data_IF_697923089541
#
_entry.id   IF_697923089541
#
_cell.length_a   1.000
_cell.length_b   1.000
_cell.length_c   1.000
_cell.angle_alpha   90.00
_cell.angle_beta   90.00
_cell.angle_gamma   90.00
#
_symmetry.space_group_name_H-M   'P 1'
#
loop_
_entity.id
_entity.type
_entity.pdbx_description
1 polymer ?
#
# COMPACT_ATOMS: atom_id res chain seq x y z
N UNK A 1 -15.18 5.12 35.84
CA UNK A 1 -14.45 5.15 37.24
C UNK A 1 -13.49 4.01 37.01
N UNK A 2 -12.45 4.32 38.04
CA UNK A 2 -11.53 3.28 37.46
C UNK A 2 -11.11 1.71 38.32
N UNK A 3 -10.85 0.77 37.10
CA UNK A 3 -11.37 -0.44 36.99
C UNK A 3 -10.75 -1.01 38.56
N UNK A 4 -10.11 -0.30 39.55
CA UNK A 4 -9.15 -0.50 41.03
C UNK A 4 -10.43 -0.08 42.04
N UNK A 5 -11.40 0.60 42.07
CA UNK A 5 -12.95 0.74 42.61
C UNK A 5 -14.09 0.20 42.28
N UNK A 6 -13.74 -0.07 40.95
CA UNK A 6 -15.36 -0.80 40.23
C UNK A 6 -15.68 -1.68 41.19
N UNK A 7 -16.70 -2.38 41.58
CA UNK A 7 -17.56 -3.36 42.03
C UNK A 7 -17.13 -4.57 40.92
N UNK A 8 -17.72 -4.57 39.89
CA UNK A 8 -17.92 -5.32 39.09
C UNK A 8 -16.36 -5.99 38.43
N UNK A 9 -15.20 -5.57 39.35
CA UNK A 9 -13.83 -5.96 38.68
C UNK A 9 -13.33 -6.41 40.41
N UNK A 10 -13.48 -6.29 41.66
CA UNK A 10 -13.33 -7.02 42.43
C UNK A 10 -12.63 -8.55 42.81
N UNK A 11 -13.18 -9.37 41.77
CA UNK A 11 -12.65 -10.83 41.71
C UNK A 11 -11.37 -10.43 41.00
N UNK A 12 -11.07 -9.69 40.02
CA UNK A 12 -9.65 -9.73 39.16
C UNK A 12 -8.79 -8.84 39.72
N UNK A 13 -8.00 -9.61 40.44
CA UNK A 13 -6.25 -9.02 41.10
C UNK A 13 -5.78 -8.09 39.62
N UNK A 14 -5.52 -6.89 39.99
CA UNK A 14 -4.70 -5.63 39.04
C UNK A 14 -3.51 -5.94 39.17
N UNK A 15 -2.88 -6.61 37.92
CA UNK A 15 -1.46 -6.76 38.21
C UNK A 15 -0.78 -5.72 37.43
N UNK A 16 -0.09 -5.34 37.99
CA UNK A 16 1.56 -4.44 38.20
C UNK A 16 2.27 -4.57 37.18
N UNK A 17 3.09 -3.99 35.70
CA UNK A 17 3.85 -4.17 34.97
C UNK A 17 5.39 -4.59 36.02
N UNK A 18 5.61 -5.46 35.34
CA UNK A 18 7.27 -5.95 36.30
C UNK A 18 8.52 -5.63 35.45
N UNK A 19 8.81 -4.36 34.89
CA UNK A 19 9.92 -3.47 34.73
C UNK A 19 11.31 -4.39 35.28
N UNK A 20 11.48 -4.77 36.34
CA UNK A 20 12.63 -5.37 36.94
C UNK A 20 12.99 -4.45 37.90
N UNK A 21 13.52 -4.84 39.01
CA UNK A 21 14.14 -3.75 39.77
C UNK A 21 15.34 -2.50 39.37
N UNK A 22 15.56 -2.37 38.03
CA UNK A 22 16.66 -1.41 37.21
C UNK A 22 16.06 -1.22 36.16
N UNK A 23 14.53 -0.43 35.97
CA UNK A 23 13.76 -0.38 34.13
C UNK A 23 14.73 0.20 33.65
N UNK A 24 14.81 -0.20 32.55
CA UNK A 24 15.10 0.81 31.08
C UNK A 24 14.08 1.03 30.23
N UNK A 25 14.30 2.21 29.77
CA UNK A 25 13.12 3.33 29.00
C UNK A 25 11.60 2.78 29.65
N UNK A 26 11.99 2.96 31.08
CA UNK A 26 10.45 3.05 31.55
C UNK A 26 9.53 4.12 31.21
N UNK A 27 8.65 4.24 31.16
CA UNK A 27 7.26 4.89 30.42
C UNK A 27 6.72 5.48 31.84
N UNK A 28 6.21 6.62 32.14
CA UNK A 28 5.91 7.49 33.35
C UNK A 28 4.54 7.58 33.22
N UNK A 29 3.44 6.52 33.15
CA UNK A 29 2.53 6.43 32.95
C UNK A 29 1.46 7.10 33.63
N UNK A 30 0.51 7.65 32.94
CA UNK A 30 -0.76 8.12 33.86
C UNK A 30 -0.88 7.26 34.37
N UNK A 31 -1.98 7.73 35.82
CA UNK A 31 -2.68 6.88 36.86
C UNK A 31 -3.94 5.70 36.01
N UNK A 32 -4.51 6.39 34.89
CA UNK A 32 -5.39 5.90 34.35
C UNK A 32 -4.85 4.61 33.48
N UNK A 33 -4.19 5.24 32.83
CA UNK A 33 -3.45 4.17 32.27
C UNK A 33 -2.46 2.57 32.48
N UNK A 34 -2.04 3.04 33.63
CA UNK A 34 -1.84 2.23 34.93
C UNK A 34 -3.07 1.42 35.21
N UNK A 35 -3.78 1.97 35.59
CA UNK A 35 -5.24 1.16 36.50
C UNK A 35 -5.72 0.15 35.29
N UNK A 36 -6.40 0.87 34.15
CA UNK A 36 -6.59 -0.01 32.67
C UNK A 36 -5.77 -1.31 32.63
N UNK A 37 -4.34 -1.25 32.18
CA UNK A 37 -3.29 -2.07 31.96
C UNK A 37 -3.13 -2.90 33.05
N UNK A 38 -3.15 -2.62 33.84
CA UNK A 38 -3.34 -3.62 35.17
C UNK A 38 -4.62 -4.48 35.32
N UNK A 39 -5.61 -4.36 35.49
CA UNK A 39 -6.55 -4.72 35.11
C UNK A 39 -6.34 -5.55 34.34
N UNK A 40 -6.29 -5.15 32.74
CA UNK A 40 -5.75 -6.13 31.59
C UNK A 40 -5.35 -7.33 31.59
N UNK A 41 -3.94 -7.60 32.40
CA UNK A 41 -2.74 -7.97 32.61
C UNK A 41 -3.58 -9.38 33.69
N UNK A 42 -4.61 -8.82 34.99
CA UNK A 42 -5.59 -9.34 35.56
C UNK A 42 -5.99 -10.43 35.07
N UNK A 43 -6.86 -9.92 34.60
CA UNK A 43 -7.57 -10.48 32.97
C UNK A 43 -7.15 -11.72 32.24
N UNK A 44 -5.69 -10.91 31.40
CA UNK A 44 -5.16 -12.00 31.20
C UNK A 44 -4.42 -13.35 31.71
N UNK A 45 -4.28 -12.93 33.08
CA UNK A 45 -3.88 -13.83 33.63
C UNK A 45 -4.56 -15.38 34.11
N UNK A 46 -6.04 -14.85 34.58
CA UNK A 46 -7.24 -15.48 34.35
C UNK A 46 -7.86 -16.36 32.96
N UNK A 47 -7.30 -15.74 32.01
CA UNK A 47 -7.19 -15.82 30.79
C UNK A 47 -9.31 -16.17 30.58
N UNK A 48 -9.95 -15.10 31.23
CA UNK A 48 -10.96 -14.64 30.91
C UNK A 48 -11.99 -14.11 29.84
N UNK A 49 -12.98 -14.88 29.54
CA UNK A 49 -13.65 -14.66 28.06
C UNK A 49 -15.01 -14.20 28.85
N UNK A 50 -15.44 -12.69 28.64
CA UNK A 50 -16.80 -12.64 28.91
C UNK A 50 -17.08 -10.79 28.50
N UNK A 51 -18.34 -10.33 28.51
CA UNK A 51 -18.53 -9.10 28.38
C UNK A 51 -17.82 -8.13 28.91
N UNK A 52 -17.63 -8.43 30.47
CA UNK A 52 -16.55 -7.37 31.12
C UNK A 52 -15.58 -7.26 30.22
N UNK A 53 -14.94 -8.26 30.05
CA UNK A 53 -13.42 -8.44 29.15
C UNK A 53 -13.74 -7.56 27.98
N UNK A 54 -14.42 -8.13 26.68
CA UNK A 54 -14.78 -7.32 25.78
C UNK A 54 -14.72 -6.03 25.66
N UNK A 55 -15.22 -5.11 26.82
CA UNK A 55 -15.49 -3.75 27.02
C UNK A 55 -14.42 -3.68 27.26
N UNK A 56 -13.39 -3.55 28.60
CA UNK A 56 -11.88 -4.32 29.36
C UNK A 56 -11.37 -3.87 27.97
N UNK A 57 -11.40 -4.67 26.53
CA UNK A 57 -10.02 -4.03 25.76
C UNK A 57 -10.81 -2.96 24.94
N UNK A 58 -11.36 -2.03 24.83
CA UNK A 58 -12.03 -1.04 24.07
C UNK A 58 -10.80 0.19 24.58
N UNK A 59 -11.18 0.18 26.29
CA UNK A 59 -10.02 1.22 27.17
C UNK A 59 -8.89 0.81 27.11
N UNK A 60 -8.38 -0.15 26.65
CA UNK A 60 -7.45 -0.96 26.51
C UNK A 60 -6.45 -0.60 25.20
N UNK A 61 -7.39 -0.49 24.12
CA UNK A 61 -7.31 -0.24 22.54
C UNK A 61 -7.13 1.41 22.70
N UNK A 62 -8.08 1.85 23.33
CA UNK A 62 -8.19 3.82 23.25
C UNK A 62 -6.88 4.40 24.33
N UNK A 63 -6.29 3.47 25.12
CA UNK A 63 -5.23 3.65 25.94
C UNK A 63 -4.29 3.44 25.30
N UNK A 64 -3.86 2.20 24.36
CA UNK A 64 -2.90 1.75 23.44
C UNK A 64 -3.05 1.12 21.98
N UNK A 65 -3.36 1.73 20.93
CA UNK A 65 -4.12 0.58 19.46
C UNK A 65 -2.97 0.12 19.28
N UNK A 66 -1.71 -0.08 19.29
CA UNK A 66 -0.61 -0.56 18.89
C UNK A 66 -0.01 -1.72 19.38
N UNK A 67 -0.89 -2.09 20.94
CA UNK A 67 -0.76 -3.20 21.82
C UNK A 67 -1.10 -4.44 20.81
N UNK A 68 -0.91 -5.05 20.76
CA UNK A 68 -0.93 -6.28 19.63
C UNK A 68 -1.54 -7.22 20.43
N UNK A 69 -1.27 -7.26 21.73
CA UNK A 69 -1.98 -7.85 22.77
C UNK A 69 -3.24 -8.02 22.77
N UNK A 70 -3.60 -7.07 22.85
CA UNK A 70 -5.15 -6.76 23.41
C UNK A 70 -5.35 -7.06 21.80
N UNK A 71 -5.33 -6.69 20.65
CA UNK A 71 -6.09 -7.26 19.51
C UNK A 71 -6.33 -8.80 19.72
N UNK A 72 -4.88 -9.26 19.69
CA UNK A 72 -4.99 -10.87 19.84
C UNK A 72 -6.42 -11.30 20.78
N UNK A 73 -6.14 -10.92 21.96
CA UNK A 73 -7.56 -11.14 23.36
C UNK A 73 -8.61 -10.79 23.03
N UNK A 74 -9.01 -9.71 22.35
CA UNK A 74 -10.20 -9.22 21.81
C UNK A 74 -10.86 -10.40 20.76
N UNK A 75 -10.14 -10.94 19.71
CA UNK A 75 -10.38 -11.83 18.91
C UNK A 75 -11.05 -12.95 19.44
N UNK A 76 -10.38 -13.58 20.42
CA UNK A 76 -10.43 -14.66 21.33
C UNK A 76 -11.71 -14.40 22.23
N UNK A 77 -11.96 -13.55 22.56
CA UNK A 77 -13.37 -12.99 23.40
C UNK A 77 -14.33 -13.10 22.66
N UNK A 78 -14.13 -12.42 21.39
CA UNK A 78 -15.51 -12.56 20.39
C UNK A 78 -15.79 -13.20 20.01
N UNK A 79 -14.58 -14.38 19.79
CA UNK A 79 -15.10 -15.98 19.34
C UNK A 79 -15.56 -16.63 20.64
N UNK A 80 -15.45 -16.58 21.61
CA UNK A 80 -15.74 -17.30 22.88
C UNK A 80 -17.02 -16.69 23.01
N UNK A 81 -17.62 -15.33 22.77
CA UNK A 81 -18.81 -15.06 23.04
C UNK A 81 -19.82 -15.25 21.64
N UNK A 82 -18.80 -15.68 20.83
CA UNK A 82 -20.12 -15.76 19.43
C UNK A 82 -20.97 -14.60 18.81
N UNK A 83 -19.93 -12.99 19.38
CA UNK A 83 -20.55 -11.64 19.18
C UNK A 83 -20.59 -11.78 18.13
N UNK A 84 -21.55 -10.07 17.66
CA UNK A 84 -21.83 -9.41 16.79
C UNK A 84 -20.72 -9.30 15.68
N UNK A 85 -19.51 -9.48 14.75
CA UNK A 85 -18.96 -9.21 14.44
C UNK A 85 -19.24 -8.44 12.97
N UNK A 86 -20.39 -7.92 12.96
CA UNK A 86 -20.53 -6.81 11.91
C UNK A 86 -20.87 -5.77 13.05
N UNK A 87 -21.02 -5.76 14.45
CA UNK A 87 -20.57 -4.32 15.24
C UNK A 87 -19.37 -4.02 15.22
N UNK A 88 -18.50 -5.14 14.88
CA UNK A 88 -17.07 -5.06 15.36
C UNK A 88 -16.79 -5.03 13.92
N UNK A 89 -17.06 -4.90 12.60
CA UNK A 89 -16.56 -4.25 11.81
C UNK A 89 -16.68 -2.86 11.49
N UNK A 90 -17.52 -1.91 12.03
CA UNK A 90 -18.34 -0.77 11.93
C UNK A 90 -16.98 0.31 13.45
N UNK A 91 -16.75 -1.14 13.89
CA UNK A 91 -15.47 -0.48 15.44
C UNK A 91 -14.62 0.03 15.03
N UNK A 92 -13.90 -0.87 13.73
CA UNK A 92 -12.75 -0.94 13.64
C UNK A 92 -12.90 0.05 11.81
N UNK A 93 -14.17 -0.05 11.81
CA UNK A 93 -14.37 0.94 10.45
C UNK A 93 -14.04 2.76 10.94
N UNK A 94 -14.39 2.74 12.47
CA UNK A 94 -14.34 4.45 12.96
C UNK A 94 -13.01 4.29 13.37
N UNK A 95 -12.30 3.32 13.83
CA UNK A 95 -11.15 3.25 14.59
C UNK A 95 -10.15 3.64 13.36
N UNK A 96 -10.26 2.84 12.34
CA UNK A 96 -9.47 3.14 10.72
C UNK A 96 -9.38 4.25 10.54
N UNK A 97 -10.37 4.83 10.36
CA UNK A 97 -10.22 6.34 9.70
C UNK A 97 -9.79 7.41 10.87
N UNK A 98 -9.90 6.82 12.48
CA UNK A 98 -9.45 7.78 12.69
C UNK A 98 -7.80 7.82 13.30
N UNK A 99 -7.52 6.56 13.22
CA UNK A 99 -6.13 5.88 12.90
C UNK A 99 -5.25 5.25 11.72
N UNK A 100 -5.01 5.91 10.60
CA UNK A 100 -5.28 5.13 9.65
C UNK A 100 -4.14 4.32 8.93
N UNK A 101 -3.07 4.94 10.48
CA UNK A 101 -1.85 4.08 10.02
C UNK A 101 -0.83 3.06 11.05
N UNK A 102 -2.33 2.47 11.61
CA UNK A 102 -2.25 1.30 12.43
C UNK A 102 -2.39 0.07 11.86
N UNK A 103 -1.40 -0.41 12.41
CA UNK A 103 -0.99 -2.17 11.98
C UNK A 103 -2.55 -2.98 12.11
N UNK A 104 -1.95 -2.48 13.61
CA UNK A 104 -3.56 -3.64 14.71
C UNK A 104 -4.85 -3.35 14.16
N UNK A 105 -5.02 -2.30 13.17
CA UNK A 105 -6.48 -1.74 13.30
C UNK A 105 -6.90 -2.89 11.85
N UNK A 106 -5.81 -2.02 11.34
CA UNK A 106 -6.05 -2.86 9.72
C UNK A 106 -6.04 -4.65 9.78
N UNK A 107 -5.17 -5.12 10.45
CA UNK A 107 -5.37 -6.64 10.27
C UNK A 107 -6.20 -6.88 11.39
N UNK A 108 -6.54 -6.51 12.29
CA UNK A 108 -8.06 -7.04 13.36
C UNK A 108 -8.77 -7.16 12.35
N UNK A 109 -9.21 -6.11 11.44
CA UNK A 109 -10.81 -6.28 10.66
C UNK A 109 -10.60 -7.06 9.45
N UNK A 110 -9.32 -7.38 9.23
CA UNK A 110 -8.74 -9.00 8.35
C UNK A 110 -9.48 -9.92 8.84
N UNK A 111 -8.95 -10.43 10.17
CA UNK A 111 -9.46 -11.28 10.77
C UNK A 111 -10.88 -11.61 10.97
N UNK A 112 -11.50 -10.48 11.03
CA UNK A 112 -13.38 -10.23 11.41
C UNK A 112 -13.58 -10.41 10.08
N UNK A 113 -13.34 -10.09 9.23
CA UNK A 113 -13.61 -10.31 7.51
C UNK A 113 -13.37 -11.85 7.59
N UNK A 114 -12.46 -12.26 8.03
CA UNK A 114 -11.68 -13.69 7.61
C UNK A 114 -12.91 -14.82 8.81
N UNK A 115 -13.12 -14.68 9.60
CA UNK A 115 -14.05 -15.12 10.87
C UNK A 115 -15.75 -14.81 10.38
N UNK A 116 -15.94 -13.89 9.46
CA UNK A 116 -17.42 -13.63 9.26
C UNK A 116 -17.39 -14.54 7.70
N UNK A 117 -16.33 -14.76 7.07
CA UNK A 117 -16.34 -15.32 5.56
C UNK A 117 -16.99 -14.12 4.93
N UNK A 118 -16.87 -13.17 5.09
CA UNK A 118 -17.43 -11.73 4.16
C UNK A 118 -16.38 -10.81 3.70
N UNK A 119 -16.48 -10.39 3.01
CA UNK A 119 -15.64 -8.96 2.94
C UNK A 119 -16.41 -7.96 1.55
N UNK A 120 -17.62 -8.37 1.69
CA UNK A 120 -18.80 -7.53 0.64
C UNK A 120 -18.40 -5.57 0.81
N UNK A 121 -18.15 -5.38 2.38
CA UNK A 121 -18.36 -3.98 2.59
C UNK A 121 -16.95 -3.57 2.02
N UNK A 122 -15.88 -4.33 1.73
CA UNK A 122 -14.43 -3.67 2.02
C UNK A 122 -14.25 -2.76 1.34
N UNK A 123 -14.76 -2.87 -0.21
CA UNK A 123 -14.77 -2.06 -1.50
C UNK A 123 -14.77 -0.53 -1.05
N UNK A 124 -15.90 -0.35 -0.45
CA UNK A 124 -16.82 0.59 0.04
C UNK A 124 -15.58 1.51 0.80
N UNK A 125 -15.60 0.60 2.24
CA UNK A 125 -14.49 0.84 3.53
C UNK A 125 -13.32 1.53 3.05
N UNK A 126 -12.59 0.43 2.15
CA UNK A 126 -11.39 1.06 1.51
C UNK A 126 -11.39 2.21 0.55
N UNK A 127 -12.51 2.88 -0.25
CA UNK A 127 -12.85 3.73 -1.03
C UNK A 127 -12.96 4.58 0.15
N UNK A 128 -13.89 4.52 0.97
CA UNK A 128 -13.70 6.21 2.02
C UNK A 128 -12.26 6.28 2.75
N UNK A 129 -11.36 5.23 3.00
CA UNK A 129 -10.58 5.50 4.00
C UNK A 129 -9.86 6.03 2.87
N UNK A 130 -9.17 5.78 1.26
CA UNK A 130 -8.61 6.20 0.39
C UNK A 130 -9.11 7.90 0.29
N UNK A 131 -10.46 8.04 0.00
CA UNK A 131 -10.52 9.55 0.12
C UNK A 131 -9.81 10.46 0.83
N UNK A 132 -9.73 10.18 2.26
CA UNK A 132 -9.61 10.48 3.30
C UNK A 132 -7.59 10.84 2.90
N UNK A 133 -7.34 9.19 2.62
CA UNK A 133 -5.49 9.77 1.72
C UNK A 133 -5.63 8.86 0.89
N UNK A 134 -5.12 9.24 0.04
CA UNK A 134 -5.26 8.32 -1.52
C UNK A 134 -4.16 7.90 -1.77
N UNK A 135 -3.48 8.00 -0.79
CA UNK A 135 -1.60 7.23 -0.56
C UNK A 135 -1.57 6.12 0.66
N UNK A 136 -2.99 6.28 0.98
CA UNK A 136 -3.26 5.24 2.54
C UNK A 136 -2.35 3.87 1.93
N UNK A 137 -1.15 3.12 2.33
CA UNK A 137 -0.88 2.11 2.27
C UNK A 137 -1.14 0.85 3.11
N UNK A 138 -1.74 1.24 3.62
CA UNK A 138 -2.54 0.12 4.58
C UNK A 138 -4.03 -0.26 3.89
N UNK A 139 -4.39 0.90 3.31
CA UNK A 139 -6.23 0.78 2.84
C UNK A 139 -5.91 0.30 1.52
N UNK A 140 -5.11 0.16 0.79
CA UNK A 140 -4.43 0.44 -0.67
C UNK A 140 -4.12 -1.50 -0.70
N UNK A 141 -3.61 -1.84 0.80
CA UNK A 141 -3.12 -3.43 1.29
C UNK A 141 -3.78 -4.34 1.49
N UNK A 142 -5.14 -3.37 1.87
CA UNK A 142 -6.26 -4.38 2.91
C UNK A 142 -7.17 -4.24 1.44
N UNK A 143 -7.30 -3.40 0.86
CA UNK A 143 -8.23 -3.41 -1.04
C UNK A 143 -8.04 -4.70 -1.45
N UNK A 144 -6.53 -4.66 -1.69
CA UNK A 144 -5.65 -5.58 -2.50
C UNK A 144 -6.03 -7.21 -1.99
N UNK A 145 -6.21 -7.03 -0.52
CA UNK A 145 -6.71 -8.20 -0.02
C UNK A 145 -7.99 -8.97 -0.14
N UNK A 146 -8.88 -7.75 0.53
CA UNK A 146 -10.06 -8.44 0.44
C UNK A 146 -10.67 -8.69 -1.42
N UNK A 147 -10.56 -7.95 -2.37
CA UNK A 147 -10.35 -8.45 -3.59
C UNK A 147 -10.28 -9.76 -3.92
N UNK A 148 -8.96 -10.04 -3.77
CA UNK A 148 -8.25 -11.36 -4.33
C UNK A 148 -9.19 -12.32 -3.19
N UNK A 149 -8.64 -12.11 -1.89
CA UNK A 149 -9.76 -13.23 -1.08
C UNK A 149 -11.19 -13.43 -1.58
N UNK A 150 -12.15 -12.81 -1.36
CA UNK A 150 -13.55 -12.54 -1.88
C UNK A 150 -13.92 -12.65 -2.88
N UNK A 151 -12.72 -12.47 -4.16
CA UNK A 151 -12.94 -12.48 -5.46
C UNK A 151 -13.90 -11.12 -5.86
N UNK A 152 -13.19 -10.13 -5.30
CA UNK A 152 -14.37 -8.89 -5.72
C UNK A 152 -13.77 -8.05 -6.83
N UNK A 153 -13.53 -8.27 -7.68
CA UNK A 153 -12.87 -8.10 -9.03
C UNK A 153 -13.06 -6.85 -9.44
N UNK A 154 -15.18 -7.28 -10.20
CA UNK A 154 -15.72 -6.44 -11.11
C UNK A 154 -16.01 -5.00 -10.52
N UNK A 155 -15.71 -3.95 -11.46
CA UNK A 155 -15.78 -2.42 -10.88
C UNK A 155 -14.46 -1.95 -10.33
N UNK A 156 -12.91 -2.62 -10.42
CA UNK A 156 -11.81 -2.36 -9.63
C UNK A 156 -11.61 -1.67 -10.64
N UNK A 157 -11.44 -1.71 -11.93
CA UNK A 157 -10.44 -0.73 -13.00
C UNK A 157 -11.10 0.64 -13.21
N UNK A 158 -12.67 0.18 -13.19
CA UNK A 158 -13.41 1.59 -13.11
C UNK A 158 -12.95 2.57 -11.50
N UNK A 159 -12.88 1.80 -10.45
CA UNK A 159 -12.08 2.87 -9.33
C UNK A 159 -11.02 3.09 -9.41
N UNK A 160 -9.91 2.22 -10.59
CA UNK A 160 -8.84 2.88 -10.49
C UNK A 160 -8.74 4.06 -11.61
N UNK A 161 -9.72 3.82 -12.73
CA UNK A 161 -9.66 5.21 -13.82
C UNK A 161 -10.42 6.31 -12.95
N UNK A 162 -11.01 6.27 -11.86
CA UNK A 162 -11.67 7.42 -10.82
C UNK A 162 -10.61 8.20 -10.33
N UNK A 163 -9.64 7.38 -9.68
CA UNK A 163 -8.60 7.98 -9.10
C UNK A 163 -7.34 8.77 -10.30
N UNK A 164 -7.33 8.14 -10.98
CA UNK A 164 -6.49 8.36 -12.19
C UNK A 164 -7.07 9.98 -12.80
N UNK A 165 -7.92 10.02 -12.76
CA UNK A 165 -8.83 11.02 -13.33
C UNK A 165 -8.57 12.23 -12.23
N UNK A 166 -8.66 11.47 -10.64
CA UNK A 166 -8.22 12.52 -9.93
C UNK A 166 -7.00 13.44 -9.65
N UNK A 167 -6.10 11.87 -9.43
CA UNK A 167 -4.56 12.43 -9.43
C UNK A 167 -3.67 11.48 -10.05
N UNK A 168 -3.42 11.85 -11.86
CA UNK A 168 -3.02 11.23 -12.95
C UNK A 168 -1.32 10.71 -11.76
N UNK A 169 -0.68 11.27 -10.89
CA UNK A 169 0.47 10.87 -10.48
C UNK A 169 0.27 9.88 -9.08
N UNK A 170 -0.99 9.48 -8.50
CA UNK A 170 -0.90 8.44 -7.86
C UNK A 170 -0.62 7.02 -8.52
N UNK A 171 0.55 6.91 -7.66
CA UNK A 171 1.37 5.36 -7.99
C UNK A 171 0.43 4.47 -7.61
N UNK A 172 0.08 4.48 -6.39
CA UNK A 172 -1.06 3.63 -5.67
C UNK A 172 -1.98 2.76 -6.84
N UNK A 173 -2.82 3.88 -7.18
CA UNK A 173 -3.74 3.79 -8.18
C UNK A 173 -2.96 3.18 -9.35
N UNK A 174 -1.46 3.45 -10.00
CA UNK A 174 -0.84 2.69 -10.83
C UNK A 174 -0.63 1.29 -10.77
N UNK A 175 -0.05 1.18 -9.45
CA UNK A 175 -0.01 -0.26 -9.19
C UNK A 175 -1.24 -1.09 -8.78
N UNK A 176 -2.30 -0.43 -8.19
CA UNK A 176 -3.44 -0.86 -8.41
C UNK A 176 -3.83 -1.52 -9.64
N UNK A 177 -3.86 -0.71 -10.93
CA UNK A 177 -4.27 -0.56 -11.76
C UNK A 177 -3.61 -2.48 -12.62
N UNK A 178 -2.15 -2.06 -12.21
CA UNK A 178 -1.00 -3.28 -12.17
C UNK A 178 -1.63 -4.53 -11.41
N UNK A 179 -1.91 -4.38 -10.87
CA UNK A 179 -2.80 -5.59 -9.29
C UNK A 179 -3.75 -6.22 -10.15
N UNK A 180 -4.57 -5.51 -10.43
CA UNK A 180 -6.02 -6.02 -11.04
C UNK A 180 -5.94 -6.77 -12.77
N UNK A 181 -5.04 -5.99 -13.46
CA UNK A 181 -4.81 -6.35 -14.44
C UNK A 181 -4.49 -8.14 -14.52
N UNK A 182 -2.91 -8.05 -13.99
CA UNK A 182 -2.14 -9.26 -13.53
C UNK A 182 -2.81 -10.23 -12.97
N UNK A 183 -3.59 -10.31 -12.23
CA UNK A 183 -4.98 -11.27 -11.54
C UNK A 183 -5.99 -11.78 -12.21
N UNK A 184 -6.00 -10.25 -13.33
CA UNK A 184 -7.02 -10.83 -14.41
C UNK A 184 -6.83 -11.72 -15.86
N UNK A 185 -7.79 -11.65 -16.61
CA UNK A 185 -7.08 -11.53 -17.73
C UNK A 185 -6.52 -10.55 -18.83
N UNK A 186 -6.17 -9.79 -18.28
CA UNK A 186 -6.10 -8.06 -18.25
C UNK A 186 -4.50 -7.59 -19.00
N UNK A 187 -3.62 -8.31 -18.68
CA UNK A 187 -2.32 -8.48 -19.65
C UNK A 187 -2.02 -10.09 -20.41
N UNK A 188 -3.09 -10.95 -20.39
CA UNK A 188 -2.72 -12.13 -20.83
C UNK A 188 -2.62 -12.17 -22.91
N UNK A 189 -3.58 -11.13 -23.38
CA UNK A 189 -3.46 -11.25 -24.49
C UNK A 189 -2.15 -9.96 -25.16
N UNK A 190 -1.81 -9.84 -26.12
CA UNK A 190 -1.26 -9.03 -26.87
C UNK A 190 -2.08 -8.04 -27.35
N UNK A 191 -3.25 -8.06 -27.66
CA UNK A 191 -4.36 -7.16 -27.74
C UNK A 191 -4.90 -6.26 -26.47
N UNK A 192 -4.72 -6.80 -25.36
CA UNK A 192 -5.43 -6.22 -23.94
C UNK A 192 -4.21 -5.68 -23.67
N UNK A 193 -2.49 -6.20 -24.07
CA UNK A 193 -1.65 -5.37 -23.35
C UNK A 193 -1.52 -4.14 -24.60
N UNK A 194 -1.77 -4.08 -25.82
CA UNK A 194 -1.76 -2.96 -26.55
C UNK A 194 -2.40 -2.05 -26.24
N UNK A 195 -3.73 -2.08 -25.62
CA UNK A 195 -4.82 -1.07 -25.08
C UNK A 195 -4.16 -0.51 -23.89
N UNK A 196 -3.70 -0.70 -23.09
CA UNK A 196 -3.09 -0.88 -22.24
C UNK A 196 -1.36 0.06 -22.24
N UNK A 197 -0.96 -0.18 -22.94
CA UNK A 197 0.57 0.50 -23.90
C UNK A 197 -0.01 1.93 -24.51
N UNK A 198 -1.38 1.98 -24.91
CA UNK A 198 -1.92 3.42 -25.91
C UNK A 198 -2.39 3.96 -24.32
N UNK A 199 -2.93 3.64 -22.94
CA UNK A 199 -3.48 3.65 -21.89
C UNK A 199 -2.59 4.46 -21.35
N UNK A 200 -1.54 4.06 -21.38
CA UNK A 200 -0.43 4.54 -20.46
C UNK A 200 0.33 5.67 -21.65
N UNK A 201 0.32 5.96 -22.60
CA UNK A 201 1.14 6.94 -23.41
C UNK A 201 -0.09 8.11 -23.71
N UNK A 202 -1.62 8.06 -23.86
CA UNK A 202 -2.48 9.35 -23.29
C UNK A 202 -2.06 9.66 -21.82
N UNK A 203 -2.31 9.05 -20.98
CA UNK A 203 -1.82 9.55 -19.60
C UNK A 203 -0.49 10.15 -19.34
N UNK A 204 0.54 9.66 -19.94
CA UNK A 204 1.67 10.63 -20.08
C UNK A 204 1.45 11.87 -20.83
N UNK A 205 1.08 11.81 -21.79
CA UNK A 205 0.68 13.09 -22.54
C UNK A 205 -0.27 14.04 -21.78
N UNK A 206 -0.63 13.71 -21.04
CA UNK A 206 -1.39 14.79 -19.77
C UNK A 206 -0.84 15.33 -19.11
N UNK A 207 0.39 14.95 -18.61
CA UNK A 207 1.53 15.05 -17.59
C UNK A 207 2.73 14.50 -17.58
N UNK A 208 3.67 14.50 -18.63
CA UNK A 208 5.27 14.76 -19.09
C UNK A 208 6.28 14.27 -18.06
N UNK A 209 5.78 15.00 -17.10
CA UNK A 209 6.82 15.02 -16.22
C UNK A 209 6.41 14.01 -14.92
N UNK A 210 5.09 12.77 -15.03
CA UNK A 210 4.65 12.17 -14.52
C UNK A 210 5.98 11.30 -14.36
N UNK A 211 6.50 10.58 -13.78
CA UNK A 211 7.02 9.33 -13.40
C UNK A 211 6.18 7.86 -13.94
N UNK A 212 4.97 8.11 -12.72
CA UNK A 212 4.29 6.78 -12.23
C UNK A 212 3.69 6.26 -14.14
N UNK A 213 3.20 6.69 -14.86
CA UNK A 213 3.05 6.04 -16.22
C UNK A 213 4.34 5.60 -16.84
N UNK A 214 5.01 6.23 -16.89
CA UNK A 214 6.39 6.05 -17.61
C UNK A 214 6.67 4.55 -17.13
N UNK A 215 6.35 4.95 -15.75
CA UNK A 215 7.49 3.42 -15.19
C UNK A 215 6.30 2.29 -15.60
N UNK A 216 4.99 2.47 -15.48
CA UNK A 216 3.79 1.67 -15.64
C UNK A 216 4.36 1.17 -17.37
N UNK A 217 4.13 2.15 -18.14
CA UNK A 217 4.72 1.55 -19.23
C UNK A 217 5.70 0.96 -19.29
N UNK A 218 6.99 1.01 -18.58
CA UNK A 218 8.16 0.47 -18.79
C UNK A 218 7.63 -1.05 -18.09
N UNK A 219 7.12 -1.34 -17.59
CA UNK A 219 6.37 -2.69 -16.93
C UNK A 219 5.56 -3.19 -18.14
N UNK A 220 4.61 -2.91 -18.78
CA UNK A 220 3.90 -3.36 -19.98
C UNK A 220 4.76 -3.86 -21.16
N UNK A 221 5.75 -3.48 -21.20
CA UNK A 221 6.88 -3.59 -22.73
C UNK A 221 8.05 -4.61 -22.05
N UNK A 222 8.13 -4.84 -20.95
CA UNK A 222 9.34 -5.55 -20.57
C UNK A 222 9.09 -7.03 -21.15
N UNK A 223 9.66 -7.63 -22.11
CA UNK A 223 9.60 -9.00 -22.58
C UNK A 223 8.91 -8.63 -23.46
N UNK A 224 8.40 -7.72 -24.40
CA UNK A 224 7.34 -7.69 -25.37
C UNK A 224 8.37 -6.71 -25.89
N UNK A 225 9.08 -6.30 -25.81
CA UNK A 225 9.87 -4.88 -26.68
C UNK A 225 9.73 -5.34 -28.41
N UNK A 226 9.68 -6.72 -29.17
CA UNK A 226 9.69 -6.68 -30.49
C UNK A 226 8.19 -6.48 -30.95
N UNK A 227 7.33 -6.42 -30.08
CA UNK A 227 6.08 -6.18 -30.67
C UNK A 227 5.65 -4.51 -30.31
N UNK A 228 6.06 -3.83 -29.13
CA UNK A 228 5.78 -2.04 -28.91
C UNK A 228 6.73 -1.58 -28.66
N UNK A 229 8.11 -1.70 -29.48
CA UNK A 229 9.89 -0.80 -29.22
C UNK A 229 9.59 0.07 -30.37
N UNK A 230 8.86 0.01 -31.49
CA UNK A 230 8.57 0.72 -32.50
C UNK A 230 7.62 2.16 -32.18
N UNK A 231 6.73 1.79 -32.11
CA UNK A 231 5.38 2.66 -31.50
C UNK A 231 6.13 3.42 -30.36
N UNK A 232 6.37 3.01 -29.43
CA UNK A 232 6.62 3.27 -27.97
C UNK A 232 8.36 4.52 -28.25
N UNK A 233 8.96 3.82 -28.85
CA UNK A 233 10.54 5.06 -28.96
C UNK A 233 9.64 5.98 -29.89
N UNK A 234 8.89 5.78 -30.94
CA UNK A 234 8.26 6.95 -31.88
C UNK A 234 7.75 7.97 -30.93
N UNK A 235 6.69 7.87 -30.24
CA UNK A 235 6.44 8.35 -28.89
C UNK A 235 7.47 9.12 -28.43
N UNK A 236 7.90 8.97 -27.78
CA UNK A 236 9.28 8.79 -26.51
C UNK A 236 9.96 9.90 -27.52
N UNK A 237 9.70 9.48 -28.86
CA UNK A 237 11.24 10.32 -29.42
C UNK A 237 9.90 11.81 -30.00
N UNK A 238 9.14 11.88 -30.20
CA UNK A 238 8.03 13.14 -30.44
C UNK A 238 7.80 14.13 -28.96
N UNK A 239 7.83 13.57 -28.18
CA UNK A 239 7.47 13.61 -26.93
C UNK A 239 8.99 14.48 -26.11
N UNK A 240 10.01 13.77 -26.69
CA UNK A 240 11.33 14.01 -25.87
C UNK A 240 11.50 15.17 -27.10
N UNK A 241 11.15 15.20 -27.86
CA UNK A 241 11.29 16.99 -28.99
C UNK A 241 10.31 17.81 -28.56
N UNK A 242 9.68 17.28 -28.34
CA UNK A 242 8.51 18.66 -27.38
C UNK A 242 8.93 19.33 -26.37
N UNK A 243 9.53 18.21 -25.47
CA UNK A 243 10.07 18.72 -23.94
C UNK A 243 11.58 17.94 -23.75
N UNK A 244 12.31 19.20 -24.12
CA UNK A 244 13.94 18.50 -23.97
C UNK A 244 14.30 17.86 -22.78
N UNK A 245 13.57 18.49 -21.57
CA UNK A 245 14.30 18.07 -20.27
C UNK A 245 13.28 17.00 -19.68
N UNK A 246 12.49 16.32 -20.28
CA UNK A 246 11.50 14.95 -19.96
C UNK A 246 13.07 13.75 -20.16
N UNK A 247 13.29 13.58 -18.53
CA UNK A 247 14.38 12.72 -18.29
C UNK A 247 13.72 11.36 -18.40
N UNK A 248 12.33 10.95 -18.21
CA UNK A 248 11.51 9.54 -18.54
C UNK A 248 11.61 9.13 -19.69
N UNK A 249 11.13 10.32 -21.03
CA UNK A 249 11.14 9.50 -22.32
C UNK A 249 12.64 9.30 -23.21
N UNK A 250 13.24 9.94 -22.36
CA UNK A 250 14.69 10.27 -22.70
C UNK A 250 15.72 8.79 -22.22
N UNK A 251 14.92 8.13 -20.70
CA UNK A 251 15.87 7.38 -19.89
C UNK A 251 14.98 5.55 -20.59
N UNK A 252 13.76 6.22 -21.40
CA UNK A 252 13.22 4.90 -21.89
C UNK A 252 14.00 4.88 -23.02
N UNK A 253 14.05 5.38 -23.91
CA UNK A 253 14.98 5.44 -25.67
C UNK A 253 16.35 4.84 -24.75
N UNK A 254 16.81 5.23 -23.94
CA UNK A 254 18.51 4.44 -24.21
C UNK A 254 17.75 3.26 -23.53
N UNK A 255 17.03 2.90 -23.02
CA UNK A 255 16.62 1.25 -22.44
C UNK A 255 16.04 0.76 -23.77
N UNK A 256 15.51 0.74 -24.58
CA UNK A 256 15.50 0.06 -25.87
C UNK A 256 16.63 0.39 -26.61
N UNK A 257 17.15 1.39 -27.07
CA UNK A 257 18.30 1.10 -28.02
C UNK A 257 19.36 0.46 -27.34
N UNK A 258 19.44 0.28 -25.75
CA UNK A 258 20.60 -0.65 -25.39
C UNK A 258 20.39 -2.04 -25.81
N UNK A 259 18.70 -2.32 -25.80
CA UNK A 259 18.64 -3.45 -25.99
C UNK A 259 18.20 -3.93 -27.60
N UNK A 260 18.47 -3.31 -28.69
CA UNK A 260 18.51 -2.97 -29.67
C UNK A 260 19.75 -3.58 -30.50
N UNK A 261 20.40 -2.35 -29.63
CA UNK A 261 22.40 -2.93 -29.70
C UNK A 261 23.10 -2.61 -30.77
N UNK A 262 22.62 -2.32 -31.95
CA UNK A 262 23.31 -2.31 -33.34
C UNK A 262 24.10 -0.77 -32.93
N UNK A 263 24.64 -0.62 -33.56
CA UNK A 263 26.35 0.47 -33.47
C UNK A 263 25.26 1.95 -33.28
N UNK A 264 24.52 2.40 -34.43
CA UNK A 264 23.08 3.42 -34.40
C UNK A 264 22.41 3.64 -32.98
N UNK A 265 22.09 2.29 -32.32
CA UNK A 265 21.45 2.28 -31.40
C UNK A 265 21.86 2.79 -29.99
N UNK A 266 23.44 1.99 -29.97
CA UNK A 266 24.40 2.53 -29.19
C UNK A 266 24.95 3.72 -28.80
N UNK A 267 25.04 4.38 -30.33
CA UNK A 267 25.34 5.57 -30.71
C UNK A 267 24.44 6.52 -29.99
N UNK A 268 22.98 6.75 -30.49
CA UNK A 268 22.18 7.77 -29.89
C UNK A 268 21.91 6.95 -28.45
N UNK A 269 21.88 6.04 -27.91
CA UNK A 269 21.73 5.59 -26.46
C UNK A 269 22.89 6.50 -25.67
N UNK A 270 24.37 6.76 -26.39
CA UNK A 270 25.35 7.31 -25.97
C UNK A 270 24.69 8.57 -25.72
N UNK A 271 24.75 9.50 -26.83
CA UNK A 271 24.37 10.61 -26.35
C UNK A 271 22.97 11.42 -25.60
N UNK A 272 22.23 10.51 -25.55
CA UNK A 272 20.75 10.53 -24.70
C UNK A 272 21.82 10.04 -22.78
N UNK A 273 22.35 9.91 -22.54
CA UNK A 273 22.88 9.01 -21.10
C UNK A 273 24.11 10.53 -21.00
N UNK A 274 24.69 10.81 -22.34
CA UNK A 274 25.40 12.08 -21.63
C UNK A 274 24.90 13.32 -21.34
N UNK A 275 23.69 13.71 -22.20
CA UNK A 275 22.91 14.77 -21.90
C UNK A 275 21.84 14.44 -20.61
N UNK A 276 21.24 13.22 -20.06
CA UNK A 276 20.52 13.03 -18.50
C UNK A 276 21.89 13.24 -17.84
N UNK A 277 23.52 12.45 -17.88
CA UNK A 277 24.06 12.82 -17.01
C UNK A 277 24.65 14.16 -16.79
N UNK A 278 24.91 14.74 -17.62
CA UNK A 278 25.68 16.38 -17.76
C UNK A 278 24.39 17.32 -17.52
N UNK A 279 22.96 17.04 -18.13
CA UNK A 279 22.49 18.89 -18.08
C UNK A 279 21.09 18.52 -17.52
N UNK A 280 19.94 17.40 -17.93
CA UNK A 280 18.67 16.86 -17.53
C UNK A 280 18.36 16.21 -15.70
N UNK A 281 19.23 15.11 -15.90
CA UNK A 281 19.01 13.87 -14.88
C UNK A 281 20.29 14.02 -13.94
N UNK A 282 21.06 15.43 -12.79
CA UNK A 282 22.73 15.38 -12.88
C UNK A 282 22.42 14.72 -11.67
N UNK A 283 21.00 14.61 -10.47
CA UNK A 283 21.14 13.60 -9.45
C UNK A 283 21.34 12.58 -9.23
N UNK A 284 21.39 11.79 -10.97
CA UNK A 284 21.66 10.01 -11.07
C UNK A 284 22.96 10.42 -11.93
N UNK A 285 23.94 11.26 -11.97
CA UNK A 285 25.04 10.81 -13.08
C UNK A 285 25.84 10.09 -12.36
N UNK A 286 25.81 9.49 -11.51
CA UNK A 286 26.49 8.16 -10.97
C UNK A 286 26.07 7.17 -11.79
N UNK A 287 24.75 6.76 -11.84
CA UNK A 287 24.37 6.21 -12.42
C UNK A 287 24.59 5.92 -14.06
N UNK A 288 23.86 7.08 -14.82
CA UNK A 288 24.10 7.35 -15.94
C UNK A 288 25.73 6.93 -16.59
N UNK A 289 27.12 7.24 -15.65
CA UNK A 289 28.00 7.16 -15.85
C UNK A 289 27.90 5.33 -16.25
N UNK A 290 27.84 4.97 -15.07
CA UNK A 290 27.57 3.37 -15.27
C UNK A 290 27.02 2.61 -16.23
N UNK A 291 25.50 3.43 -16.65
CA UNK A 291 25.15 3.24 -17.74
C UNK A 291 25.51 3.17 -19.25
N UNK A 292 26.44 4.66 -19.49
CA UNK A 292 27.60 4.51 -20.27
C UNK A 292 28.92 4.09 -20.56
N UNK A 293 29.36 3.39 -19.40
CA UNK A 293 30.19 2.24 -19.48
C UNK A 293 29.96 0.88 -19.47
N UNK A 294 28.38 0.32 -19.52
CA UNK A 294 27.95 -0.97 -20.00
C UNK A 294 27.61 -0.85 -21.35
N UNK A 295 27.44 0.09 -21.91
CA UNK A 295 26.93 0.50 -23.41
C UNK A 295 28.62 -0.02 -24.26
N UNK A 296 29.20 0.86 -23.74
CA UNK A 296 30.69 0.43 -24.59
C UNK A 296 31.45 -0.83 -24.87
N UNK A 297 30.39 -1.51 -23.37
CA UNK A 297 31.44 -2.63 -23.04
C UNK A 297 30.28 -4.28 -24.22
N UNK A 298 29.49 -3.80 -24.93
CA UNK A 298 28.16 -4.38 -25.52
C UNK A 298 28.65 -4.12 -27.11
N UNK A 299 29.35 -3.21 -27.89
CA UNK A 299 29.41 -2.89 -28.46
C UNK A 299 31.13 -3.61 -28.99
#
# INVERSE_FOLDING_TARGET
MRYSEDPEWADVVKVPQDDGPDPIVSIAYSSDFTDVMDCFRGVLKLNEYSERTLALTLDVIDANPANYTVWYFRRRVLEALDADLRAELQFTADMALQNPKNYQIWHHRREVCAMLHDGGGEKAFCAMAIDGDSKNYHAWAHRQWAVKTFGLWDGELQFVDQMLLEDVRNNSAWNHRWFVLSNTSGLAAEADRQREVRYALEKISLAVHNESPWNYLRGLVRGHEATFAAHVKEKAQELLAATPDCIFAAALLVDFYTKEGTDEAVEAASKLVETLMDDTDRVRKAYWQFRLSTLKRRA
#
